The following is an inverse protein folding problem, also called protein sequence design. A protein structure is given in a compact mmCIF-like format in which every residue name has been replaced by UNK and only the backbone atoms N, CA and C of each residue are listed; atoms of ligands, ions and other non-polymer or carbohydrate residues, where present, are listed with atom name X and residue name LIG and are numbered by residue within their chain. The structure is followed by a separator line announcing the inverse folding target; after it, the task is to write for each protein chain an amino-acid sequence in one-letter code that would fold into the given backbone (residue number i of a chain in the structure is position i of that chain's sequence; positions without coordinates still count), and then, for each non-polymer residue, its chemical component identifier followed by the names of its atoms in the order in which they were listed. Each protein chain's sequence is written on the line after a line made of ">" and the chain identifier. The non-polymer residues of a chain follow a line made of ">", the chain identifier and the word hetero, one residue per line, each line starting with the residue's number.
data_IF_815981081908
#
_entry.id   IF_815981081908
#
_cell.length_a   1.000
_cell.length_b   1.000
_cell.length_c   1.000
_cell.angle_alpha   90.00
_cell.angle_beta   90.00
_cell.angle_gamma   90.00
#
_symmetry.space_group_name_H-M   'P 1'
#
loop_
_entity.id
_entity.type
_entity.pdbx_description
1 polymer ?
#
# COMPACT_ATOMS: atom_id res chain seq x y z
N UNK A 1 -9.17 -17.60 -15.51
CA UNK A 1 -9.59 -17.60 -13.99
C UNK A 1 -7.98 -17.20 -13.34
N UNK A 2 -6.99 -16.28 -13.55
CA UNK A 2 -5.48 -16.98 -12.63
C UNK A 2 -6.00 -16.90 -11.45
N UNK A 3 -5.33 -18.11 -10.88
CA UNK A 3 -5.29 -17.87 -9.48
C UNK A 3 -4.81 -17.25 -8.75
N UNK A 4 -5.16 -16.29 -7.84
CA UNK A 4 -4.30 -15.39 -7.00
C UNK A 4 -3.63 -16.65 -5.75
N UNK A 5 -2.10 -16.12 -6.57
CA UNK A 5 -1.34 -17.24 -5.89
C UNK A 5 -0.54 -16.19 -5.06
N UNK A 6 -0.79 -16.67 -3.98
CA UNK A 6 -0.57 -15.75 -2.69
C UNK A 6 0.56 -14.90 -2.91
N UNK A 7 0.64 -13.96 -3.23
CA UNK A 7 1.84 -12.87 -3.54
C UNK A 7 3.12 -13.40 -2.00
N UNK A 8 4.30 -13.83 -2.01
CA UNK A 8 4.69 -14.46 -0.97
C UNK A 8 4.51 -13.26 -0.27
N UNK A 9 4.35 -12.61 1.21
CA UNK A 9 4.01 -12.33 1.81
C UNK A 9 5.47 -10.86 2.17
N UNK A 10 4.66 -9.66 2.37
CA UNK A 10 5.37 -8.40 2.37
C UNK A 10 5.95 -8.37 3.54
N UNK A 11 6.84 -7.21 3.79
CA UNK A 11 7.41 -7.37 5.24
C UNK A 11 6.52 -7.26 6.08
N UNK A 12 6.66 -7.53 7.47
CA UNK A 12 5.74 -7.55 8.82
C UNK A 12 5.55 -5.90 9.11
N UNK A 13 4.37 -5.54 9.36
CA UNK A 13 4.48 -4.27 10.24
C UNK A 13 5.40 -3.42 10.60
N UNK A 14 5.98 -4.04 12.15
CA UNK A 14 6.76 -3.56 12.46
C UNK A 14 8.29 -3.13 11.60
N UNK A 15 8.12 -4.37 10.76
CA UNK A 15 9.56 -4.01 9.55
C UNK A 15 9.42 -2.92 9.16
N UNK A 16 8.20 -2.91 8.38
CA UNK A 16 7.40 -1.28 7.97
C UNK A 16 8.32 -0.05 8.78
N UNK A 17 7.50 -0.06 9.68
CA UNK A 17 8.06 0.87 10.85
C UNK A 17 9.69 0.81 11.01
N UNK A 18 10.11 0.21 11.09
CA UNK A 18 11.35 0.09 11.51
C UNK A 18 11.72 0.48 10.48
N UNK A 19 12.06 0.42 9.43
CA UNK A 19 13.12 0.42 8.10
C UNK A 19 12.67 1.65 7.71
N UNK A 20 11.13 1.96 7.53
CA UNK A 20 11.10 3.92 7.87
C UNK A 20 11.59 4.53 8.43
N UNK A 21 11.80 4.09 9.71
CA UNK A 21 12.62 5.38 10.65
C UNK A 21 11.06 5.65 11.68
N UNK A 22 9.98 5.39 11.24
CA UNK A 22 9.17 6.07 11.83
C UNK A 22 8.92 5.65 13.26
N UNK A 23 8.30 6.44 14.11
CA UNK A 23 8.11 6.20 15.68
C UNK A 23 6.80 5.38 16.03
N UNK A 24 7.62 4.03 16.60
CA UNK A 24 6.36 2.98 16.81
C UNK A 24 5.14 3.07 17.74
N UNK A 25 5.78 4.15 18.94
CA UNK A 25 4.60 5.02 19.53
C UNK A 25 3.55 5.72 18.56
N UNK A 26 3.76 6.14 17.44
CA UNK A 26 2.38 6.91 16.71
C UNK A 26 1.92 5.89 15.38
N UNK A 27 3.11 5.69 14.87
CA UNK A 27 2.95 5.30 13.07
C UNK A 27 2.02 3.85 13.48
N UNK A 28 1.36 3.90 12.80
CA UNK A 28 0.14 2.38 11.92
C UNK A 28 0.78 2.24 10.73
N UNK A 29 0.51 1.13 10.68
CA UNK A 29 0.93 0.41 8.90
C UNK A 29 -0.71 -0.21 8.94
N UNK A 30 -1.04 0.74 7.45
CA UNK A 30 -2.88 0.93 7.28
C UNK A 30 -2.78 -0.59 6.31
N UNK A 31 -2.13 -0.79 5.91
CA UNK A 31 -1.90 -1.83 4.50
C UNK A 31 -0.91 -1.88 3.78
N UNK A 32 -0.50 -3.46 2.90
CA UNK A 32 1.17 -3.53 2.90
C UNK A 32 0.62 -4.66 1.81
N UNK A 33 1.61 -4.46 0.80
CA UNK A 33 1.42 -5.11 -0.50
C UNK A 33 3.11 -5.24 -0.58
N UNK A 34 3.60 -6.84 -1.38
CA UNK A 34 4.58 -6.85 -1.74
C UNK A 34 4.30 -8.35 -2.73
N UNK A 35 5.99 -8.53 -3.48
CA UNK A 35 5.74 -9.08 -4.59
C UNK A 35 6.68 -10.17 -4.38
N UNK A 36 7.64 -9.69 -3.03
CA UNK A 36 8.31 -10.52 -2.58
C UNK A 36 9.82 -10.60 -2.68
N UNK A 37 9.64 -9.37 -3.84
CA UNK A 37 11.15 -8.49 -3.80
C UNK A 37 10.81 -7.12 -3.28
N UNK A 38 10.13 -6.65 -3.67
CA UNK A 38 9.53 -4.93 -3.51
C UNK A 38 7.91 -5.05 -2.57
N UNK A 39 8.08 -4.44 -2.05
CA UNK A 39 6.86 -4.16 -1.34
C UNK A 39 6.49 -2.46 -0.76
N UNK A 40 5.10 -2.15 -0.53
CA UNK A 40 4.45 -1.21 -0.56
C UNK A 40 3.82 -1.22 0.65
N UNK A 41 3.81 0.48 1.62
CA UNK A 41 3.05 0.32 2.42
C UNK A 41 2.45 1.82 2.82
N UNK A 42 1.45 1.67 3.19
CA UNK A 42 0.59 2.80 3.59
C UNK A 42 1.03 2.85 5.17
N UNK A 43 1.69 4.15 6.01
CA UNK A 43 1.84 4.54 6.70
C UNK A 43 1.05 5.45 7.28
N UNK A 44 0.15 5.74 8.43
CA UNK A 44 -0.29 7.07 8.96
C UNK A 44 0.83 7.17 9.91
N UNK A 45 1.76 8.35 9.96
CA UNK A 45 2.79 8.78 10.70
C UNK A 45 3.18 9.19 11.69
N UNK A 46 1.78 9.47 12.07
CA UNK A 46 1.28 10.42 13.85
C UNK A 46 0.06 9.59 14.40
N UNK A 47 -0.49 8.57 13.62
CA UNK A 47 -1.76 7.89 14.14
C UNK A 47 -3.25 8.54 14.23
N UNK A 48 -3.06 10.40 13.54
CA UNK A 48 -4.19 10.92 13.61
C UNK A 48 -5.10 10.46 12.54
N UNK A 49 -5.00 9.71 11.50
CA UNK A 49 -5.34 9.07 10.14
C UNK A 49 -5.99 10.11 9.20
N UNK A 50 -4.78 11.52 8.92
CA UNK A 50 -4.97 12.55 8.34
C UNK A 50 -3.10 12.64 7.13
N UNK A 51 -2.41 12.29 7.68
CA UNK A 51 -1.02 12.41 7.00
C UNK A 51 -0.45 10.99 6.94
N UNK A 52 -1.16 10.63 5.78
CA UNK A 52 -0.65 9.00 4.73
C UNK A 52 0.84 9.55 3.87
N UNK A 53 1.64 8.31 4.31
CA UNK A 53 2.35 7.94 3.49
C UNK A 53 2.45 6.88 2.92
N UNK A 54 3.20 6.88 1.50
CA UNK A 54 3.44 5.49 0.91
C UNK A 54 5.31 5.18 0.98
N UNK A 55 5.39 3.86 1.55
CA UNK A 55 6.77 3.93 1.55
C UNK A 55 6.98 2.81 1.08
N UNK A 56 8.13 2.87 -0.02
CA UNK A 56 8.34 1.46 -0.84
C UNK A 56 9.72 0.71 0.27
N UNK A 57 9.89 -0.52 0.18
CA UNK A 57 10.73 -1.34 0.85
C UNK A 57 11.29 -2.74 -0.14
N UNK A 58 12.19 -2.58 -0.51
CA UNK A 58 12.92 -3.71 -1.20
C UNK A 58 13.89 -4.48 -0.26
N UNK A 59 13.75 -5.65 -0.79
CA UNK A 59 14.57 -6.93 -0.48
C UNK A 59 15.88 -7.24 -1.48
N UNK A 60 17.34 -6.79 0.23
CA UNK A 60 18.17 -7.06 -0.79
C UNK A 60 18.76 -9.12 -0.78
N UNK A 61 19.63 -8.66 -1.46
CA UNK A 61 20.41 -10.44 -1.59
C UNK A 61 20.47 -10.86 -0.85
N UNK A 62 20.83 -10.82 0.51
CA UNK A 62 20.85 -11.96 1.87
C UNK A 62 18.83 -11.63 2.88
N UNK A 63 18.18 -11.14 1.96
CA UNK A 63 16.86 -11.44 2.65
C UNK A 63 16.27 -10.26 3.21
N UNK A 64 16.94 -9.24 3.61
CA UNK A 64 16.25 -8.07 4.35
C UNK A 64 15.38 -7.28 3.47
N UNK A 65 14.99 -6.51 4.33
CA UNK A 65 13.93 -5.54 3.49
C UNK A 65 14.78 -4.12 4.24
N UNK A 66 15.01 -3.43 2.79
CA UNK A 66 15.76 -2.00 3.06
C UNK A 66 14.81 -0.84 2.30
N UNK A 67 14.57 0.67 2.68
CA UNK A 67 14.46 1.50 2.86
C UNK A 67 14.29 2.12 1.37
N UNK A 68 13.26 1.82 0.43
CA UNK A 68 13.49 2.62 -1.26
C UNK A 68 12.91 4.57 -1.24
N UNK A 69 11.63 4.41 -1.70
CA UNK A 69 11.54 5.51 -2.18
C UNK A 69 10.47 6.11 -0.67
N UNK A 70 10.01 7.05 -0.20
CA UNK A 70 8.78 7.82 0.63
C UNK A 70 8.13 8.57 0.02
N UNK A 71 7.34 8.44 -0.21
CA UNK A 71 6.25 10.18 -0.57
C UNK A 71 4.65 10.13 -0.05
N UNK A 72 4.67 11.77 0.34
CA UNK A 72 3.33 11.85 1.00
C UNK A 72 2.20 10.75 -0.32
N UNK A 73 1.14 10.36 1.14
CA UNK A 73 0.39 9.73 -0.19
C UNK A 73 -1.25 10.59 -0.64
N UNK A 74 -1.23 11.69 -0.14
CA UNK A 74 -1.61 13.09 -0.15
C UNK A 74 -3.15 12.54 0.76
N UNK A 75 -3.65 13.69 1.27
CA UNK A 75 -4.48 13.34 1.61
C UNK A 75 -6.31 13.93 1.83
N UNK A 76 -5.99 14.02 0.29
CA UNK A 76 -7.79 13.76 -0.34
C UNK A 76 -8.55 13.28 -0.58
N UNK A 77 -9.86 13.24 1.06
CA UNK A 77 -10.25 12.28 1.67
C UNK A 77 -11.89 12.86 0.57
N UNK A 78 -11.85 12.34 -0.72
CA UNK A 78 -13.67 13.03 -1.33
C UNK A 78 -14.28 12.25 -0.74
N UNK A 79 -15.27 11.79 0.04
CA UNK A 79 -16.29 10.93 0.52
C UNK A 79 -16.89 10.21 -1.15
N UNK A 80 -16.49 8.98 -1.27
CA UNK A 80 -16.83 8.24 -2.73
C UNK A 80 -18.35 8.16 -2.86
N UNK A 81 -18.99 9.27 -3.04
CA UNK A 81 -20.44 9.16 -3.97
C UNK A 81 -20.85 8.18 -4.88
N UNK A 82 -21.69 6.92 -4.09
CA UNK A 82 -22.07 6.07 -5.83
C UNK A 82 -21.35 6.05 -7.05
N UNK A 83 -20.34 4.95 -6.88
CA UNK A 83 -19.58 4.71 -8.47
C UNK A 83 -17.81 5.35 -8.27
N UNK A 84 -17.53 5.97 -6.72
CA UNK A 84 -16.56 6.47 -6.47
C UNK A 84 -15.52 5.97 -6.63
N UNK A 85 -14.24 6.11 -8.14
CA UNK A 85 -13.59 5.77 -8.27
C UNK A 85 -12.54 5.78 -6.43
N UNK A 86 -11.67 5.62 -5.83
CA UNK A 86 -10.92 5.32 -4.64
C UNK A 86 -10.16 6.94 -5.12
N UNK A 87 -9.49 7.55 -4.49
CA UNK A 87 -8.33 8.35 -4.23
C UNK A 87 -7.02 7.54 -4.61
N UNK A 88 -6.59 7.46 -5.69
CA UNK A 88 -5.93 6.40 -6.51
C UNK A 88 -4.39 7.08 -6.45
N UNK A 89 -3.58 7.00 -5.95
CA UNK A 89 -2.48 7.06 -5.80
C UNK A 89 -1.46 6.00 -6.74
N UNK A 90 -1.15 6.42 -8.12
CA UNK A 90 -0.41 5.50 -8.98
C UNK A 90 0.79 5.57 -9.36
N UNK A 91 1.63 4.64 -9.74
CA UNK A 91 3.23 5.33 -9.87
C UNK A 91 3.86 3.74 -10.63
N UNK A 92 4.71 4.46 -11.48
CA UNK A 92 5.98 3.16 -11.78
C UNK A 92 7.08 3.19 -10.75
N UNK A 93 7.66 2.42 -10.09
CA UNK A 93 9.03 2.96 -9.90
C UNK A 93 10.36 2.61 -10.69
N UNK A 94 11.47 2.67 -10.49
CA UNK A 94 12.40 2.64 -11.08
C UNK A 94 12.46 1.58 -11.87
N UNK A 95 12.25 0.12 -11.27
CA UNK A 95 12.09 -0.79 -12.28
C UNK A 95 11.01 -1.60 -13.02
N UNK A 96 10.27 -0.76 -13.07
CA UNK A 96 9.38 -1.07 -13.61
C UNK A 96 7.64 -1.31 -12.73
N UNK A 97 7.93 -1.53 -11.86
CA UNK A 97 6.51 -1.90 -10.53
C UNK A 97 5.77 -0.75 -10.86
N UNK A 98 4.45 -1.11 -10.69
CA UNK A 98 3.35 -0.67 -10.80
C UNK A 98 2.81 -1.11 -9.27
N UNK A 99 2.58 0.32 -8.78
CA UNK A 99 1.61 0.24 -7.71
C UNK A 99 0.24 1.05 -7.67
N UNK A 100 -0.31 1.01 -7.35
CA UNK A 100 -2.13 1.64 -6.91
C UNK A 100 -2.27 1.72 -4.88
N UNK A 101 -3.12 2.79 -4.62
CA UNK A 101 -3.71 2.46 -3.46
C UNK A 101 -4.61 3.04 -3.11
N UNK A 102 -5.59 3.04 -1.70
CA UNK A 102 -6.50 3.80 -1.91
C UNK A 102 -7.47 3.39 -0.06
N UNK A 103 -8.44 4.42 0.09
CA UNK A 103 -9.90 3.84 0.72
C UNK A 103 -10.77 2.77 -0.40
N UNK A 104 -11.61 2.01 0.74
CA UNK A 104 -12.85 1.49 0.40
C UNK A 104 -13.56 1.58 1.45
N UNK A 105 -14.81 1.51 0.99
CA UNK A 105 -15.83 1.42 1.96
C UNK A 105 -16.13 0.64 3.63
N UNK A 106 -15.98 -0.39 3.04
CA UNK A 106 -15.69 -1.77 3.82
C UNK A 106 -14.74 -2.50 3.66
N UNK A 107 -14.05 -3.26 4.70
CA UNK A 107 -13.05 -4.36 5.17
C UNK A 107 -13.23 -5.18 3.91
N UNK A 108 -12.54 -6.39 3.51
CA UNK A 108 -12.84 -7.60 2.91
C UNK A 108 -11.90 -7.17 1.56
N UNK A 109 -12.42 -8.34 0.42
CA UNK A 109 -12.45 -8.21 -0.97
C UNK A 109 -13.25 -7.27 -1.57
N UNK A 110 -12.04 -6.46 -2.44
CA UNK A 110 -13.24 -5.65 -3.75
C UNK A 110 -12.68 -5.62 -4.73
N UNK A 111 -13.03 -4.57 -5.90
CA UNK A 111 -12.56 -4.43 -6.98
C UNK A 111 -12.55 -2.93 -7.37
N UNK A 112 -10.89 -2.37 -7.75
CA UNK A 112 -11.05 -0.99 -8.18
C UNK A 112 -10.85 -0.55 -9.67
N UNK A 113 -10.95 0.42 -10.37
CA UNK A 113 -10.27 0.92 -11.27
C UNK A 113 -9.09 1.38 -11.26
N UNK A 114 -7.44 1.15 -11.49
CA UNK A 114 -6.77 1.59 -11.80
C UNK A 114 -6.24 1.62 -13.57
N UNK A 115 -6.14 2.77 -13.91
CA UNK A 115 -5.83 3.17 -15.11
C UNK A 115 -6.39 2.30 -16.46
N UNK A 116 -8.08 2.49 -15.64
CA UNK A 116 -8.72 2.02 -16.76
C UNK A 116 -9.41 0.36 -16.95
N UNK A 117 -7.87 -0.47 -16.11
CA UNK A 117 -8.01 -1.83 -15.80
C UNK A 117 -8.66 -2.17 -14.50
N UNK A 118 -9.55 -3.35 -14.33
CA UNK A 118 -10.24 -3.49 -12.83
C UNK A 118 -9.12 -4.48 -12.34
N UNK A 119 -8.73 -4.28 -10.89
CA UNK A 119 -7.98 -4.92 -9.83
C UNK A 119 -8.75 -5.52 -9.03
N UNK A 120 -8.18 -6.70 -8.87
CA UNK A 120 -8.80 -7.23 -7.33
C UNK A 120 -8.01 -6.89 -5.98
N UNK A 121 -8.98 -6.19 -5.21
CA UNK A 121 -7.53 -5.70 -4.18
C UNK A 121 -8.12 -6.26 -2.57
N UNK A 122 -7.90 -6.09 -1.76
CA UNK A 122 -8.14 -6.15 0.02
C UNK A 122 -8.20 -5.43 0.76
N UNK A 123 -9.15 -4.72 0.92
CA UNK A 123 -9.67 -3.88 2.13
C UNK A 123 -9.24 -3.77 3.16
N UNK A 124 -8.07 -3.24 3.99
CA UNK A 124 -7.83 -3.82 5.49
C UNK A 124 -8.89 -3.24 6.29
N UNK A 125 -8.74 -3.63 7.77
CA UNK A 125 -10.00 -2.99 8.42
C UNK A 125 -9.61 -1.62 8.92
N UNK A 126 -8.25 -0.58 8.40
CA UNK A 126 -8.44 0.40 8.26
C UNK A 126 -8.94 0.52 7.60
N UNK A 127 -9.83 0.48 6.77
CA UNK A 127 -10.63 0.93 4.94
C UNK A 127 -9.36 1.49 3.87
N UNK A 128 -8.01 1.15 4.20
CA UNK A 128 -7.33 1.04 3.58
C UNK A 128 -6.91 0.02 2.31
N UNK A 129 -6.27 -0.20 1.14
CA UNK A 129 -5.66 -1.07 0.38
C UNK A 129 -4.64 -0.19 -0.45
N UNK A 130 -3.31 -1.62 -0.36
CA UNK A 130 -2.77 -1.06 -1.49
C UNK A 130 -2.28 -2.36 -2.58
N UNK A 131 -1.74 -2.16 -3.63
CA UNK A 131 -1.57 -3.08 -4.69
C UNK A 131 -0.39 -3.07 -5.52
N UNK A 132 0.05 -3.97 -5.72
CA UNK A 132 1.53 -4.40 -6.47
C UNK A 132 1.40 -5.06 -7.84
N UNK A 133 2.23 -4.44 -8.50
CA UNK A 133 2.57 -5.80 -9.87
C UNK A 133 4.28 -5.67 -10.45
N UNK A 134 4.36 -6.67 -10.88
CA UNK A 134 5.48 -6.27 -12.04
C UNK A 134 4.58 -5.68 -13.63
#
# INVERSE_FOLDING_TARGET
>A
MVDPKELPAGPSAETVVAVGGWSARYARVLAIAGNGQHAFALVDTNGDGVEVDIDELFRDHDGRWLPGMSSGAGGSLVPAGHDAVCSVGYGEDWDGLRYAYGRGDRPGPGQVRVGGQRIAVTVEESGWWVWVRP
#
